data_IF_018818841382
#
_entry.id   IF_018818841382
#
_cell.length_a   1.000
_cell.length_b   1.000
_cell.length_c   1.000
_cell.angle_alpha   90.00
_cell.angle_beta   90.00
_cell.angle_gamma   90.00
#
_symmetry.space_group_name_H-M   'P 1'
#
loop_
_entity.id
_entity.type
_entity.pdbx_description
1 polymer ?
#
# COMPACT_ATOMS: atom_id res chain seq x y z
N UNK A 1 -12.63 -31.38 -19.93
CA UNK A 1 -11.69 -30.59 -18.97
C UNK A 1 -12.19 -30.62 -18.00
N UNK A 2 -11.42 -31.37 -17.06
CA UNK A 2 -11.78 -31.51 -15.24
C UNK A 2 -12.10 -30.23 -14.95
N UNK A 3 -13.00 -29.99 -14.12
CA UNK A 3 -13.41 -28.61 -13.29
C UNK A 3 -12.33 -29.08 -12.42
N UNK A 4 -11.83 -27.78 -11.92
CA UNK A 4 -10.28 -27.86 -10.62
C UNK A 4 -11.51 -27.75 -9.57
N UNK A 5 -11.67 -28.50 -8.45
CA UNK A 5 -12.81 -28.63 -7.54
C UNK A 5 -11.60 -28.42 -6.52
N UNK A 6 -10.37 -29.30 -6.68
CA UNK A 6 -9.60 -29.29 -4.89
C UNK A 6 -8.70 -28.34 -4.69
N UNK A 7 -8.40 -27.83 -3.47
CA UNK A 7 -8.00 -26.96 -2.97
C UNK A 7 -5.87 -27.04 -3.75
N UNK A 8 -5.56 -25.78 -3.67
CA UNK A 8 -4.06 -25.95 -3.69
C UNK A 8 -3.15 -26.92 -2.74
N UNK A 9 -2.36 -27.35 -3.35
CA UNK A 9 -1.30 -28.17 -2.13
C UNK A 9 -0.51 -26.68 -1.97
N UNK A 10 -0.08 -26.89 -0.77
CA UNK A 10 1.16 -25.89 0.12
C UNK A 10 2.49 -25.81 -0.85
N UNK A 11 3.11 -26.91 -1.86
CA UNK A 11 3.41 -27.02 -2.57
C UNK A 11 3.53 -25.52 -3.95
N UNK A 12 2.46 -26.02 -4.21
CA UNK A 12 1.63 -24.97 -5.10
C UNK A 12 2.14 -23.77 -5.13
N UNK A 13 1.08 -23.18 -3.79
CA UNK A 13 1.02 -22.42 -3.04
C UNK A 13 2.94 -21.62 -2.64
N UNK A 14 3.65 -22.08 -2.48
CA UNK A 14 5.12 -21.59 -2.43
C UNK A 14 5.77 -21.44 -3.45
N UNK A 15 5.22 -22.14 -4.89
CA UNK A 15 5.88 -22.32 -5.91
C UNK A 15 5.51 -20.73 -6.82
N UNK A 16 4.03 -20.88 -6.41
CA UNK A 16 3.44 -19.61 -7.05
C UNK A 16 3.70 -18.15 -6.46
N UNK A 17 3.79 -18.18 -5.29
CA UNK A 17 4.76 -16.93 -4.15
C UNK A 17 6.42 -16.47 -4.90
N UNK A 18 6.88 -18.28 -5.11
CA UNK A 18 8.22 -17.75 -5.75
C UNK A 18 7.89 -17.34 -7.35
N UNK A 19 7.17 -17.84 -8.00
CA UNK A 19 7.33 -16.89 -8.91
C UNK A 19 6.41 -15.84 -9.60
N UNK A 20 5.86 -15.28 -8.21
CA UNK A 20 5.79 -13.60 -7.66
C UNK A 20 4.20 -13.92 -7.67
N UNK A 21 3.31 -14.56 -8.02
CA UNK A 21 2.06 -14.95 -7.98
C UNK A 21 1.44 -14.87 -6.48
N UNK A 22 1.35 -13.25 -6.16
CA UNK A 22 0.62 -13.34 -4.92
C UNK A 22 -0.67 -12.44 -4.64
N UNK A 23 -1.45 -13.01 -3.89
CA UNK A 23 -2.65 -11.85 -3.73
C UNK A 23 -2.49 -10.76 -3.13
N UNK A 24 -3.31 -9.63 -4.11
CA UNK A 24 -2.27 -7.84 -3.63
C UNK A 24 -3.69 -6.99 -3.77
N UNK A 25 -4.02 -6.25 -2.71
CA UNK A 25 -4.47 -5.27 -2.22
C UNK A 25 -3.85 -3.89 -2.79
N UNK A 26 -4.79 -3.55 -3.77
CA UNK A 26 -4.51 -1.91 -3.95
C UNK A 26 -4.93 -1.21 -2.79
N UNK A 27 -5.61 -1.42 -2.82
CA UNK A 27 -6.96 -0.66 -0.79
C UNK A 27 -6.21 -1.05 -0.09
N UNK A 28 -5.43 -1.97 0.67
CA UNK A 28 -5.06 -2.19 1.66
C UNK A 28 -3.27 -1.45 1.41
N UNK A 29 -2.97 -1.22 0.35
CA UNK A 29 -1.91 0.05 0.10
C UNK A 29 -2.19 1.46 0.10
N UNK A 30 -3.29 1.91 -0.19
CA UNK A 30 -3.93 2.74 0.17
C UNK A 30 -4.43 3.67 1.86
N UNK A 31 -4.79 2.54 2.38
CA UNK A 31 -5.34 2.41 3.67
C UNK A 31 -4.22 2.41 4.46
N UNK A 32 -3.57 1.88 4.21
CA UNK A 32 -1.93 1.87 5.15
C UNK A 32 -1.34 3.06 5.09
N UNK A 33 -1.23 3.03 3.84
CA UNK A 33 -0.26 4.45 3.10
C UNK A 33 -1.11 5.85 4.16
N UNK A 34 -2.02 5.54 3.79
CA UNK A 34 -3.03 7.44 4.42
C UNK A 34 -2.53 6.74 6.18
N UNK A 35 -2.97 5.72 6.66
CA UNK A 35 -2.47 6.04 8.28
C UNK A 35 -0.68 6.03 8.48
N UNK A 36 0.15 5.78 7.57
CA UNK A 36 1.47 6.29 7.68
C UNK A 36 1.29 7.82 8.09
N UNK A 37 0.68 8.26 6.71
CA UNK A 37 0.75 9.71 6.60
C UNK A 37 -0.18 10.50 7.47
N UNK A 38 -1.17 10.34 8.08
CA UNK A 38 -1.70 10.50 9.15
C UNK A 38 -0.93 10.72 10.51
N UNK A 39 -0.40 9.22 10.87
CA UNK A 39 0.99 9.35 11.74
C UNK A 39 2.17 10.65 11.63
N UNK A 40 2.31 10.39 10.47
CA UNK A 40 2.66 11.43 10.47
C UNK A 40 2.79 12.79 10.53
N UNK A 41 1.72 13.28 10.12
CA UNK A 41 0.82 14.19 10.74
C UNK A 41 0.80 15.10 11.92
N UNK A 42 0.77 13.77 12.65
CA UNK A 42 0.63 13.91 14.15
C UNK A 42 1.83 14.35 14.39
N UNK A 43 3.07 13.25 14.53
CA UNK A 43 4.26 13.73 15.18
C UNK A 43 5.04 15.08 14.33
N UNK A 44 5.06 15.27 13.43
CA UNK A 44 5.53 16.33 12.60
C UNK A 44 5.09 17.31 12.32
N UNK A 45 3.76 17.45 12.35
CA UNK A 45 3.03 18.52 12.51
C UNK A 45 3.68 20.03 13.01
N UNK A 46 4.16 19.80 14.34
CA UNK A 46 4.89 21.23 14.99
C UNK A 46 6.31 22.00 13.85
N UNK A 47 6.80 20.90 13.61
CA UNK A 47 8.11 21.10 13.05
C UNK A 47 8.20 21.35 11.51
N UNK A 48 7.18 20.75 10.58
CA UNK A 48 6.58 21.29 9.58
C UNK A 48 5.75 22.89 9.82
N UNK A 49 5.20 22.86 10.68
CA UNK A 49 4.87 24.53 11.00
C UNK A 49 5.80 25.40 10.88
N UNK A 50 7.03 24.82 11.80
CA UNK A 50 7.76 26.07 11.73
C UNK A 50 8.72 26.29 10.77
N UNK A 51 8.94 25.46 10.03
CA UNK A 51 9.47 25.09 8.88
C UNK A 51 8.49 26.20 8.02
N UNK A 52 7.49 26.09 8.00
CA UNK A 52 6.88 27.17 7.00
C UNK A 52 6.62 28.50 7.64
N UNK A 53 6.73 29.03 8.40
CA UNK A 53 6.82 30.42 9.40
C UNK A 53 8.33 30.50 9.25
N UNK A 54 9.05 29.77 9.05
CA UNK A 54 10.38 29.65 8.48
C UNK A 54 10.83 30.55 7.25
N UNK A 55 9.92 29.34 6.15
CA UNK A 55 10.17 30.42 4.97
C UNK A 55 9.33 31.63 4.48
N UNK A 56 8.41 31.50 5.44
CA UNK A 56 7.54 32.91 5.00
C UNK A 56 8.29 33.74 5.85
N UNK A 57 8.97 34.39 6.96
CA UNK A 57 10.02 35.18 7.66
C UNK A 57 11.27 35.45 6.67
N UNK A 58 11.57 34.05 6.10
CA UNK A 58 13.27 34.25 5.32
C UNK A 58 12.48 35.05 4.16
N UNK A 59 11.44 34.72 3.42
CA UNK A 59 10.81 35.69 2.39
C UNK A 59 10.43 37.04 2.69
N UNK A 60 9.96 37.46 3.93
CA UNK A 60 9.84 38.63 4.29
C UNK A 60 10.31 39.52 4.71
N UNK A 61 11.49 38.66 4.92
CA UNK A 61 13.07 39.69 5.66
C UNK A 61 14.06 39.86 4.91
N UNK A 62 13.46 39.92 3.60
CA UNK A 62 14.37 40.58 2.62
C UNK A 62 14.95 41.64 2.56
N UNK A 63 15.83 41.94 3.28
CA UNK A 63 16.28 43.20 3.02
C UNK A 63 17.04 43.66 2.31
N UNK A 64 16.78 44.24 0.93
CA UNK A 64 17.64 44.82 -0.02
C UNK A 64 18.26 45.79 0.25
N UNK A 65 18.56 46.32 1.24
CA UNK A 65 19.73 46.97 1.87
C UNK A 65 21.29 46.35 1.88
N UNK A 66 20.99 44.80 2.14
CA UNK A 66 21.91 43.82 2.18
C UNK A 66 23.07 43.39 1.30
N UNK A 67 24.68 43.31 1.50
CA UNK A 67 24.99 43.04 0.37
C UNK A 67 24.72 41.42 0.08
N UNK A 68 24.97 41.11 -1.43
CA UNK A 68 24.37 39.72 -2.23
C UNK A 68 25.03 38.79 -1.14
N UNK A 69 26.13 38.73 -1.23
CA UNK A 69 26.87 37.48 -0.03
C UNK A 69 26.28 37.36 1.08
N UNK A 70 26.00 37.99 1.90
CA UNK A 70 25.59 37.71 3.07
C UNK A 70 23.90 37.10 2.77
N UNK A 71 22.82 37.91 1.86
CA UNK A 71 21.99 37.39 1.49
C UNK A 71 21.91 36.10 0.54
N UNK A 72 23.25 35.89 0.50
CA UNK A 72 23.57 34.42 -0.42
C UNK A 72 23.53 33.47 0.78
N UNK A 73 24.44 33.40 1.85
CA UNK A 73 24.85 32.51 3.05
C UNK A 73 23.35 32.91 4.14
N UNK A 74 22.52 33.48 3.77
CA UNK A 74 21.17 33.05 5.14
C UNK A 74 20.15 32.66 3.79
N UNK A 75 20.20 32.53 2.60
CA UNK A 75 19.36 31.93 1.59
C UNK A 75 19.72 30.60 1.84
N UNK A 76 20.77 30.08 1.81
CA UNK A 76 21.79 29.00 2.07
C UNK A 76 21.28 28.18 3.20
N UNK A 77 21.67 28.77 4.25
CA UNK A 77 21.41 27.86 5.58
C UNK A 77 19.93 28.22 5.99
N UNK A 78 19.00 28.90 5.14
CA UNK A 78 17.41 28.66 5.63
C UNK A 78 17.05 27.46 4.91
N UNK A 79 17.62 27.01 3.48
CA UNK A 79 17.95 26.01 2.66
C UNK A 79 18.56 24.63 3.20
N UNK A 80 19.18 24.66 3.87
CA UNK A 80 20.04 23.73 4.80
C UNK A 80 18.96 23.23 5.75
N UNK A 81 18.38 23.89 6.49
CA UNK A 81 17.04 23.86 7.57
C UNK A 81 15.71 23.16 7.40
N UNK A 82 15.70 23.39 5.77
CA UNK A 82 14.40 22.11 5.15
C UNK A 82 14.40 21.31 4.91
N UNK A 83 15.80 20.91 5.18
CA UNK A 83 16.40 19.55 3.83
C UNK A 83 15.91 18.10 4.93
N UNK A 84 16.34 18.44 6.69
CA UNK A 84 15.77 17.14 7.31
C UNK A 84 14.42 17.10 7.39
N UNK A 85 13.40 18.17 7.36
CA UNK A 85 11.71 17.83 6.90
C UNK A 85 11.57 17.55 5.94
N UNK A 86 12.37 18.17 4.44
CA UNK A 86 12.21 17.23 2.99
C UNK A 86 12.77 15.39 2.95
N UNK A 87 13.61 15.43 3.57
CA UNK A 87 14.44 13.58 4.17
C UNK A 87 13.50 13.15 4.78
N UNK A 88 12.82 13.49 5.72
CA UNK A 88 11.80 12.41 6.57
C UNK A 88 10.46 12.24 5.89
N UNK A 89 10.21 13.29 5.31
CA UNK A 89 9.24 13.39 4.35
C UNK A 89 8.78 12.60 3.31
N UNK A 90 10.04 12.54 2.64
CA UNK A 90 10.49 11.87 1.48
C UNK A 90 10.62 10.21 1.82
N UNK A 91 11.18 9.99 3.22
CA UNK A 91 11.18 8.67 4.04
C UNK A 91 9.93 8.12 4.11
N UNK A 92 9.06 9.08 4.66
CA UNK A 92 7.64 8.43 4.99
C UNK A 92 7.13 8.38 3.75
N UNK A 93 6.92 9.01 2.52
CA UNK A 93 6.47 8.65 1.51
C UNK A 93 6.80 7.43 0.95
N UNK A 94 8.51 7.46 1.17
CA UNK A 94 8.83 5.87 0.68
C UNK A 94 7.99 4.42 1.37
N UNK A 95 7.92 4.75 2.44
CA UNK A 95 8.04 3.21 3.93
C UNK A 95 6.25 3.00 3.72
N UNK A 96 5.18 3.98 3.69
CA UNK A 96 4.43 4.28 3.27
C UNK A 96 3.59 3.22 2.04
N UNK A 97 4.76 3.03 1.10
CA UNK A 97 4.29 2.35 -0.17
C UNK A 97 5.17 0.69 0.37
N UNK A 98 5.97 1.00 0.52
CA UNK A 98 7.07 -0.26 0.60
C UNK A 98 6.64 -1.21 1.80
N UNK A 99 6.03 -0.41 2.85
CA UNK A 99 5.57 -1.58 3.83
C UNK A 99 5.09 -2.37 3.75
N UNK A 100 3.65 -1.57 3.27
CA UNK A 100 2.41 -2.25 3.30
C UNK A 100 2.29 -3.31 1.54
N UNK A 101 3.20 -3.15 0.69
CA UNK A 101 3.64 -3.87 -0.38
C UNK A 101 4.77 -5.39 0.21
N UNK A 102 5.38 -5.04 0.94
CA UNK A 102 6.66 -5.81 1.51
C UNK A 102 5.58 -6.98 2.17
N UNK A 103 4.71 -6.83 3.22
CA UNK A 103 3.66 -7.51 3.84
C UNK A 103 2.67 -7.66 3.07
N UNK A 104 2.03 -7.46 2.44
CA UNK A 104 1.38 -8.62 1.16
C UNK A 104 2.11 -9.29 0.28
N UNK A 105 3.37 -8.99 -0.33
CA UNK A 105 4.16 -9.75 -0.77
C UNK A 105 4.82 -11.00 0.65
N UNK A 106 4.98 -10.80 1.43
CA UNK A 106 5.49 -11.90 2.37
C UNK A 106 7.07 -11.65 2.41
N UNK A 107 7.66 -10.71 1.91
CA UNK A 107 9.04 -10.36 1.65
C UNK A 107 9.51 -11.10 0.12
N UNK A 108 8.84 -11.50 -0.74
CA UNK A 108 9.32 -12.47 -1.39
C UNK A 108 9.83 -11.86 -2.76
N UNK A 109 10.90 -11.70 -3.54
CA UNK A 109 11.09 -10.84 -4.44
C UNK A 109 11.48 -11.65 -5.49
N UNK A 110 10.17 -11.88 -6.89
CA UNK A 110 10.54 -13.10 -7.54
C UNK A 110 10.69 -12.19 -8.84
N UNK A 111 12.36 -11.89 -9.21
CA UNK A 111 12.61 -11.52 -10.34
C UNK A 111 12.23 -12.17 -11.79
N UNK A 112 11.65 -13.03 -11.83
CA UNK A 112 11.06 -13.72 -12.85
C UNK A 112 10.05 -13.11 -13.56
N UNK A 113 9.19 -11.75 -12.59
CA UNK A 113 8.21 -11.13 -13.24
C UNK A 113 8.75 -9.86 -14.07
N UNK A 114 10.17 -9.26 -13.99
CA UNK A 114 10.71 -8.63 -14.45
C UNK A 114 11.01 -9.26 -15.94
N UNK A 115 10.80 -10.20 -16.90
CA UNK A 115 10.56 -10.74 -17.96
C UNK A 115 9.43 -10.18 -18.66
N UNK A 116 9.56 -9.27 -19.96
CA UNK A 116 7.93 -8.89 -20.35
C UNK A 116 7.03 -9.79 -20.52
N UNK A 117 5.84 -10.06 -20.69
CA UNK A 117 5.34 -11.76 -21.32
C UNK A 117 4.07 -11.19 -22.17
N UNK A 118 4.33 -10.98 -23.28
CA UNK A 118 3.99 -10.48 -24.34
C UNK A 118 2.04 -11.23 -24.36
N UNK A 119 1.99 -12.17 -23.83
CA UNK A 119 0.61 -12.82 -23.53
C UNK A 119 -0.43 -12.01 -22.47
N UNK A 120 0.11 -11.31 -21.72
CA UNK A 120 -0.66 -10.24 -21.25
C UNK A 120 -1.21 -9.31 -21.19
N UNK A 121 -0.14 -8.68 -22.72
CA UNK A 121 -1.03 -7.62 -23.69
C UNK A 121 -2.29 -7.75 -24.38
N UNK A 122 -2.50 -9.20 -24.66
CA UNK A 122 -3.54 -9.49 -25.37
C UNK A 122 -5.18 -8.65 -24.69
N UNK A 123 -5.37 -7.84 -25.74
CA UNK A 123 -6.93 -7.07 -25.34
C UNK A 123 -8.16 -7.64 -25.09
N UNK A 124 -8.30 -9.12 -25.56
CA UNK A 124 -9.38 -9.81 -25.69
C UNK A 124 -9.79 -10.01 -24.21
N UNK A 125 -8.90 -10.87 -23.54
CA UNK A 125 -8.46 -10.93 -22.09
C UNK A 125 -8.66 -10.03 -20.74
N UNK A 126 -8.34 -8.79 -21.32
CA UNK A 126 -8.49 -7.53 -20.68
C UNK A 126 -9.95 -7.31 -20.49
N UNK A 127 -10.48 -7.07 -21.78
CA UNK A 127 -11.90 -6.81 -22.34
C UNK A 127 -13.14 -8.06 -21.35
N UNK A 128 -12.38 -9.41 -21.31
CA UNK A 128 -13.31 -9.97 -20.48
C UNK A 128 -13.49 -10.29 -19.07
N UNK A 129 -11.77 -9.69 -17.97
CA UNK A 129 -11.39 -9.29 -17.19
C UNK A 129 -12.60 -7.82 -16.65
N UNK A 130 -12.96 -6.76 -17.53
CA UNK A 130 -13.89 -5.82 -17.49
C UNK A 130 -15.07 -6.22 -17.05
N UNK A 131 -15.73 -6.89 -17.72
CA UNK A 131 -17.11 -7.42 -18.01
C UNK A 131 -17.18 -8.94 -16.78
N UNK A 132 -16.55 -9.08 -16.36
CA UNK A 132 -16.51 -10.22 -15.72
C UNK A 132 -17.59 -10.05 -14.08
N UNK A 133 -17.67 -10.67 -13.70
CA UNK A 133 -17.90 -11.13 -11.75
C UNK A 133 -17.21 -10.45 -10.85
N UNK A 134 -16.17 -10.27 -11.44
CA UNK A 134 -14.62 -9.59 -10.60
C UNK A 134 -15.11 -8.13 -10.51
N UNK A 135 -15.24 -7.42 -11.60
CA UNK A 135 -15.48 -5.97 -12.15
C UNK A 135 -16.85 -5.75 -10.46
N UNK A 136 -18.71 -6.32 -10.57
CA UNK A 136 -19.25 -6.13 -10.19
C UNK A 136 -18.61 -5.83 -8.18
N UNK A 137 -17.66 -6.61 -8.11
CA UNK A 137 -17.59 -6.94 -6.91
C UNK A 137 -16.38 -6.00 -6.53
N UNK A 138 -15.30 -5.52 -7.20
CA UNK A 138 -14.49 -4.35 -7.02
C UNK A 138 -15.12 -3.43 -6.99
N UNK A 139 -16.06 -3.15 -7.87
CA UNK A 139 -17.24 -1.54 -8.36
C UNK A 139 -17.79 -1.34 -6.99
N UNK A 140 -18.25 -2.66 -6.51
CA UNK A 140 -19.06 -2.76 -5.32
C UNK A 140 -18.37 -2.28 -4.19
N UNK A 141 -16.84 -2.65 -4.16
CA UNK A 141 -16.29 -2.13 -3.04
C UNK A 141 -15.55 -1.10 -2.94
N UNK A 142 -15.27 -0.40 -4.34
CA UNK A 142 -15.45 0.89 -4.22
C UNK A 142 -15.89 2.30 -3.91
N UNK A 143 -17.29 1.70 -4.39
CA UNK A 143 -18.48 2.41 -4.43
C UNK A 143 -19.03 2.34 -2.21
N UNK A 144 -18.57 1.40 -1.97
CA UNK A 144 -18.32 1.27 -0.46
C UNK A 144 -17.72 2.47 0.44
N UNK A 145 -16.19 2.23 -0.51
CA UNK A 145 -15.32 3.32 0.32
C UNK A 145 -15.54 4.43 0.30
N UNK A 146 -16.31 5.02 -1.21
CA UNK A 146 -16.38 6.58 -1.64
C UNK A 146 -17.63 6.26 -0.80
N UNK A 147 -18.39 6.11 -0.30
CA UNK A 147 -19.75 6.10 0.49
C UNK A 147 -19.11 6.60 1.82
N UNK A 148 -18.26 5.89 2.48
CA UNK A 148 -18.03 5.93 3.84
C UNK A 148 -17.40 7.59 3.56
N UNK A 149 -16.29 7.24 3.07
CA UNK A 149 -15.37 8.86 3.01
C UNK A 149 -16.53 10.05 3.17
N UNK A 150 -17.46 10.10 2.00
CA UNK A 150 -18.69 11.08 1.64
C UNK A 150 -19.18 11.23 2.96
N UNK A 151 -19.88 10.35 3.84
CA UNK A 151 -20.41 10.67 4.97
C UNK A 151 -19.50 10.92 6.24
N UNK A 152 -18.25 10.80 6.13
CA UNK A 152 -17.39 11.20 7.15
C UNK A 152 -17.15 12.54 6.73
N UNK A 153 -16.85 13.33 5.92
CA UNK A 153 -16.48 14.64 5.16
C UNK A 153 -17.97 15.23 5.55
N UNK A 154 -18.39 14.51 5.12
CA UNK A 154 -20.03 15.54 5.25
C UNK A 154 -20.28 15.50 6.44
N UNK A 155 -20.31 14.81 7.57
CA UNK A 155 -20.44 15.08 8.78
C UNK A 155 -19.41 16.17 9.55
N UNK A 156 -18.18 16.17 9.09
CA UNK A 156 -16.79 17.01 9.46
C UNK A 156 -17.21 18.10 9.12
N UNK A 157 -17.43 18.08 7.85
CA UNK A 157 -18.48 19.43 7.31
C UNK A 157 -19.50 20.15 7.93
N UNK A 158 -20.38 19.59 8.75
CA UNK A 158 -21.68 19.98 9.27
C UNK A 158 -21.00 20.22 10.72
N UNK A 159 -19.96 19.87 11.42
CA UNK A 159 -19.37 19.59 12.64
C UNK A 159 -18.67 21.57 12.31
N UNK A 160 -17.89 21.11 11.52
CA UNK A 160 -17.42 22.57 10.68
C UNK A 160 -18.39 23.98 10.76
N UNK A 161 -19.40 24.14 10.32
CA UNK A 161 -19.94 24.53 10.10
C UNK A 161 -20.84 25.36 11.21
N UNK A 162 -21.37 24.07 12.20
CA UNK A 162 -21.45 24.59 13.97
C UNK A 162 -20.68 25.52 14.88
N UNK A 163 -19.17 25.02 14.51
CA UNK A 163 -18.09 25.53 14.87
C UNK A 163 -17.82 27.30 14.15
N UNK A 164 -18.41 27.47 13.15
CA UNK A 164 -17.68 28.28 12.55
C UNK A 164 -18.30 29.68 13.27
N UNK A 165 -19.73 29.68 13.80
CA UNK A 165 -20.34 31.07 14.56
C UNK A 165 -18.90 31.48 16.00
N UNK A 166 -18.56 30.53 16.66
CA UNK A 166 -17.67 30.18 17.98
C UNK A 166 -16.46 30.53 17.70
N UNK A 167 -16.14 30.18 16.50
CA UNK A 167 -14.74 30.63 15.83
C UNK A 167 -14.57 32.08 15.82
N UNK A 168 -15.48 32.65 15.43
CA UNK A 168 -15.02 34.49 15.17
C UNK A 168 -14.98 34.98 16.42
N UNK A 169 -14.83 34.63 17.66
CA UNK A 169 -14.84 35.04 18.96
C UNK A 169 -12.99 34.61 19.48
N UNK A 170 -12.28 33.68 18.14
CA UNK A 170 -11.12 33.05 18.59
C UNK A 170 -10.27 34.07 17.66
N UNK A 171 -9.37 34.49 18.88
CA UNK A 171 -7.75 34.73 18.09
C UNK A 171 -7.35 34.05 16.53
N UNK A 172 -6.94 34.90 15.36
CA UNK A 172 -6.09 34.57 14.52
C UNK A 172 -5.57 32.95 14.58
N UNK A 173 -4.19 33.38 15.95
CA UNK A 173 -3.88 32.22 15.81
C UNK A 173 -4.56 30.87 16.84
N UNK A 174 -5.94 30.95 17.73
CA UNK A 174 -6.94 30.20 17.90
C UNK A 174 -7.72 29.34 16.93
N UNK A 175 -7.83 30.26 15.79
CA UNK A 175 -8.89 29.70 14.43
C UNK A 175 -8.12 28.58 13.82
N UNK A 176 -6.04 28.78 13.64
CA UNK A 176 -5.74 27.77 12.69
C UNK A 176 -5.10 27.13 13.72
N UNK A 177 -5.41 26.98 14.94
CA UNK A 177 -4.97 25.67 15.69
C UNK A 177 -5.77 25.13 15.74
N UNK A 178 -7.10 25.59 15.85
CA UNK A 178 -8.66 24.51 15.91
C UNK A 178 -9.13 24.06 14.87
N UNK A 179 -8.33 24.49 13.23
CA UNK A 179 -8.46 24.29 12.06
C UNK A 179 -8.04 22.89 12.06
N UNK A 180 -6.61 23.12 12.38
CA UNK A 180 -5.45 22.09 12.06
C UNK A 180 -5.42 20.93 12.65
N UNK A 181 -6.32 21.12 14.33
CA UNK A 181 -6.88 20.39 15.06
C UNK A 181 -7.84 19.47 14.27
N UNK A 182 -8.29 20.29 13.82
CA UNK A 182 -10.15 19.30 12.92
C UNK A 182 -9.58 18.87 12.00
N UNK A 183 -8.90 18.93 10.95
CA UNK A 183 -8.18 18.36 9.76
C UNK A 183 -7.40 17.32 10.46
N UNK A 184 -6.69 17.48 11.46
CA UNK A 184 -5.72 15.91 11.58
C UNK A 184 -6.87 14.76 11.91
N UNK A 185 -7.76 14.96 12.69
CA UNK A 185 -8.82 14.07 13.20
C UNK A 185 -10.03 13.51 12.26
N UNK A 186 -9.66 14.48 11.44
CA UNK A 186 -10.86 14.23 9.81
C UNK A 186 -10.13 13.05 9.10
N UNK A 187 -8.43 13.61 9.15
CA UNK A 187 -7.60 12.52 8.08
C UNK A 187 -7.57 10.87 9.11
N UNK A 188 -7.41 11.17 10.43
CA UNK A 188 -7.46 10.32 11.11
C UNK A 188 -8.57 9.29 11.15
N UNK A 189 -9.77 9.92 11.42
CA UNK A 189 -10.86 8.84 10.99
C UNK A 189 -11.55 8.50 9.18
N UNK A 190 -10.92 9.46 8.51
CA UNK A 190 -10.84 8.77 7.32
C UNK A 190 -10.19 7.62 7.17
N UNK A 191 -8.34 8.13 7.76
CA UNK A 191 -7.85 6.61 7.00
C UNK A 191 -8.31 5.35 7.85
N UNK A 192 -8.63 5.32 9.15
CA UNK A 192 -9.00 4.42 9.95
C UNK A 192 -9.90 3.71 9.22
N UNK A 193 -11.34 4.92 9.35
CA UNK A 193 -12.62 3.88 8.48
C UNK A 193 -11.96 3.28 6.88
N UNK A 194 -11.21 3.51 5.75
CA UNK A 194 -11.21 2.53 4.81
C UNK A 194 -10.15 1.90 5.37
N UNK A 195 -9.68 1.26 6.51
CA UNK A 195 -9.11 -0.07 6.80
C UNK A 195 -10.41 -1.55 6.58
N UNK A 196 -11.51 -1.01 7.28
CA UNK A 196 -12.18 -2.37 7.21
C UNK A 196 -12.78 -2.36 5.68
N UNK A 197 -13.19 -1.64 4.92
CA UNK A 197 -12.89 -2.04 3.13
C UNK A 197 -11.74 -2.75 2.90
N UNK A 198 -10.78 -2.04 3.09
CA UNK A 198 -9.24 -2.99 2.58
C UNK A 198 -8.97 -3.68 2.92
N UNK A 199 -9.83 -4.61 3.94
CA UNK A 199 -9.58 -5.83 4.82
C UNK A 199 -10.49 -6.96 4.08
N UNK A 200 -11.51 -6.21 3.55
CA UNK A 200 -12.62 -7.07 2.72
C UNK A 200 -12.36 -7.16 1.62
N UNK A 201 -11.71 -6.31 0.83
CA UNK A 201 -10.94 -6.42 -0.57
C UNK A 201 -9.86 -7.21 -0.48
N UNK A 202 -9.07 -7.17 0.66
CA UNK A 202 -7.84 -7.86 0.48
C UNK A 202 -8.29 -9.40 0.98
N UNK A 203 -9.12 -9.98 1.16
CA UNK A 203 -9.84 -11.19 1.46
C UNK A 203 -10.30 -11.75 -0.12
N UNK A 204 -11.57 -10.96 -0.26
CA UNK A 204 -12.12 -11.48 -1.24
C UNK A 204 -10.85 -11.59 -2.64
N UNK A 205 -9.92 -10.62 -2.65
CA UNK A 205 -8.42 -11.21 -3.60
C UNK A 205 -6.90 -12.68 -3.26
N UNK A 206 -7.33 -12.92 -1.80
CA UNK A 206 -7.11 -14.12 -1.35
C UNK A 206 -7.78 -15.20 -1.57
N UNK A 207 -9.24 -14.91 -1.68
CA UNK A 207 -10.00 -16.08 -2.25
C UNK A 207 -9.63 -16.49 -3.71
N UNK A 208 -10.14 -15.06 -4.44
CA UNK A 208 -9.97 -15.50 -5.85
C UNK A 208 -8.40 -15.92 -6.57
N UNK A 209 -7.33 -15.56 -5.35
CA UNK A 209 -6.07 -15.89 -5.74
C UNK A 209 -6.24 -17.46 -5.53
N UNK A 210 -6.92 -18.13 -4.12
CA UNK A 210 -6.49 -19.46 -3.95
C UNK A 210 -7.85 -20.00 -5.06
N UNK A 211 -8.72 -19.79 -5.67
CA UNK A 211 -9.70 -20.37 -6.79
C UNK A 211 -8.80 -20.62 -7.45
N UNK A 212 -8.03 -19.33 -8.23
CA UNK A 212 -7.07 -19.80 -9.56
C UNK A 212 -6.00 -20.59 -9.39
N UNK A 213 -5.72 -20.82 -8.36
CA UNK A 213 -4.68 -22.03 -8.20
C UNK A 213 -5.35 -23.61 -7.91
N UNK A 214 -6.77 -23.31 -7.71
CA UNK A 214 -7.16 -24.78 -7.71
C UNK A 214 -7.01 -26.04 -8.61
N UNK A 215 -7.00 -27.28 -8.34
CA UNK A 215 -6.07 -28.21 -8.86
C UNK A 215 -7.09 -29.24 -9.20
N UNK A 216 -7.03 -30.02 -9.95
CA UNK A 216 -7.72 -31.44 -10.22
C UNK A 216 -6.61 -32.73 -9.69
N UNK A 217 -7.81 -33.56 -9.06
CA UNK A 217 -7.24 -34.83 -8.66
C UNK A 217 -6.29 -35.76 -9.43
N UNK A 218 -6.07 -35.52 -10.19
CA UNK A 218 -4.90 -35.54 -11.36
C UNK A 218 -3.48 -35.01 -11.12
N UNK A 219 -3.63 -33.51 -11.70
CA UNK A 219 -2.88 -32.62 -11.00
C UNK A 219 -2.00 -33.00 -9.81
N UNK A 220 -2.78 -33.04 -8.89
CA UNK A 220 -2.38 -33.41 -6.96
C UNK A 220 -1.72 -34.67 -7.19
N UNK A 221 -2.32 -35.66 -7.39
CA UNK A 221 -1.38 -37.10 -7.74
C UNK A 221 -0.03 -37.20 -8.11
N UNK A 222 0.13 -35.83 -9.80
CA UNK A 222 1.75 -35.49 -10.13
C UNK A 222 2.28 -34.66 -9.03
N UNK A 223 1.96 -34.53 -8.58
CA UNK A 223 2.50 -33.19 -7.73
C UNK A 223 3.10 -33.92 -6.61
N UNK A 224 2.76 -34.60 -5.67
CA UNK A 224 3.26 -35.04 -4.78
C UNK A 224 4.05 -36.40 -5.30
N UNK A 225 4.00 -37.16 -7.08
CA UNK A 225 4.88 -37.75 -7.42
C UNK A 225 6.03 -37.27 -7.91
N UNK A 226 5.90 -35.81 -7.95
CA UNK A 226 7.07 -34.85 -8.25
C UNK A 226 8.13 -34.42 -7.13
N UNK A 227 7.07 -34.52 -5.67
CA UNK A 227 7.50 -34.10 -4.79
C UNK A 227 8.85 -34.86 -4.44
N UNK A 228 7.68 -36.43 -3.99
CA UNK A 228 8.40 -37.28 -3.20
C UNK A 228 9.71 -38.35 -4.13
N UNK A 229 9.49 -37.91 -5.41
CA UNK A 229 10.30 -38.05 -6.76
C UNK A 229 9.82 -39.41 -6.90
N UNK A 230 9.81 -40.30 -8.24
CA UNK A 230 9.48 -41.31 -8.68
C UNK A 230 10.24 -42.56 -7.52
N UNK A 231 9.62 -43.29 -6.64
CA UNK A 231 10.03 -44.25 -5.70
C UNK A 231 10.99 -45.55 -6.63
N UNK A 232 10.53 -45.44 -8.00
CA UNK A 232 11.92 -46.45 -9.09
C UNK A 232 12.93 -45.64 -8.67
N UNK A 233 13.42 -44.48 -9.02
CA UNK A 233 14.44 -43.54 -9.31
C UNK A 233 15.13 -43.51 -8.20
N UNK A 234 14.45 -43.57 -6.76
CA UNK A 234 14.83 -43.47 -5.32
C UNK A 234 15.49 -44.82 -4.93
N UNK A 235 14.67 -46.31 -5.34
CA UNK A 235 15.06 -47.63 -5.36
C UNK A 235 16.37 -47.53 -5.89
N UNK A 236 15.98 -47.10 -7.03
CA UNK A 236 17.42 -47.59 -8.08
C UNK A 236 18.87 -47.32 -7.80
N UNK A 237 18.51 -46.00 -7.60
CA UNK A 237 19.68 -44.97 -6.45
C UNK A 237 20.20 -45.13 -5.27
N UNK A 238 19.15 -46.27 -4.56
CA UNK A 238 19.49 -46.80 -3.45
C UNK A 238 20.33 -48.25 -3.44
N UNK A 239 19.67 -49.26 -5.33
CA UNK A 239 20.48 -50.67 -5.23
C UNK A 239 21.83 -50.00 -5.52
N UNK A 240 22.10 -48.96 -6.57
CA UNK A 240 23.45 -48.90 -6.92
C UNK A 240 24.07 -48.33 -5.78
N UNK A 241 23.71 -48.03 -4.83
CA UNK A 241 24.51 -47.19 -4.00
C UNK A 241 25.10 -48.63 -2.70
N UNK A 242 24.53 -49.08 -2.63
CA UNK A 242 24.08 -50.57 -1.87
C UNK A 242 25.53 -51.46 -3.28
N UNK A 243 25.46 -51.72 -4.53
CA UNK A 243 26.36 -52.00 -5.39
C UNK A 243 27.85 -51.53 -5.21
N UNK A 244 27.90 -50.08 -5.08
CA UNK A 244 29.60 -49.34 -5.02
C UNK A 244 29.77 -49.48 -3.23
N UNK A 245 28.73 -49.91 -2.16
CA UNK A 245 29.59 -50.29 -1.31
C UNK A 245 30.57 -51.18 -0.72
N UNK A 246 29.57 -52.37 -1.31
CA UNK A 246 30.15 -53.92 -1.61
C UNK A 246 31.59 -54.47 -2.14
#
# INVERSE_FOLDING_TARGET
>A
MSDKTEAPTPHRLKRARKDGDIAKSTHVTVAVSGLFWWLFLVIESPHVYQVCVHVVEAATRIDQARPFAERYTQAMSDLNGMLPVALTTLGVGALSVIVPEAAQAGGVLAFKRLVPDLKRLNPVTGIKNLFGLKMLFETAVTLSQFTILLFIVWHAFAGWCEQLLPSFALSFGGQLSATGESTIRLMGLAAVSQLAPAAVDFWLQRIQWRRRLRMDKNEIKREHKDEEGDPHVKGRRKALHRELIR
#
